data_IF_835695849321
#
_entry.id   IF_835695849321
#
_cell.length_a   1.000
_cell.length_b   1.000
_cell.length_c   1.000
_cell.angle_alpha   90.00
_cell.angle_beta   90.00
_cell.angle_gamma   90.00
#
_symmetry.space_group_name_H-M   'P 1'
#
loop_
_entity.id
_entity.type
_entity.pdbx_description
1 polymer ?
#
# COMPACT_ATOMS: atom_id res chain seq x y z
N UNK A 1 -12.91 22.05 -21.20
CA UNK A 1 -12.19 21.75 -19.62
C UNK A 1 -11.81 20.67 -19.63
N UNK A 2 -10.16 20.27 -19.57
CA UNK A 2 -9.61 19.18 -19.92
C UNK A 2 -10.23 18.27 -18.64
N UNK A 3 -10.86 17.10 -18.97
CA UNK A 3 -11.36 15.71 -18.13
C UNK A 3 -10.16 15.53 -18.11
N UNK A 4 -9.06 15.12 -17.47
CA UNK A 4 -8.21 14.49 -16.96
C UNK A 4 -8.60 13.18 -16.05
N UNK A 5 -8.83 11.98 -16.36
CA UNK A 5 -8.89 11.34 -15.70
C UNK A 5 -8.10 10.82 -14.66
N UNK A 6 -8.39 11.06 -13.22
CA UNK A 6 -7.30 10.77 -12.01
C UNK A 6 -7.80 10.04 -11.49
N UNK A 7 -7.32 8.68 -10.94
CA UNK A 7 -7.66 7.33 -10.49
C UNK A 7 -6.92 6.91 -9.16
N UNK A 8 -7.31 6.18 -8.17
CA UNK A 8 -6.69 5.69 -7.30
C UNK A 8 -6.33 4.56 -7.16
N UNK A 9 -4.94 4.49 -6.82
CA UNK A 9 -3.42 4.00 -6.70
C UNK A 9 -3.32 3.21 -5.55
N UNK A 10 -3.82 3.45 -4.72
CA UNK A 10 -3.87 2.04 -3.09
C UNK A 10 -5.28 2.53 -2.67
N UNK A 11 -5.33 1.32 -1.91
CA UNK A 11 -6.48 0.81 -1.06
C UNK A 11 -5.86 0.97 0.35
N UNK A 12 -7.07 1.53 1.29
CA UNK A 12 -6.40 1.12 2.88
C UNK A 12 -6.93 0.08 3.17
N UNK A 13 -6.46 -1.19 3.97
CA UNK A 13 -6.60 -2.18 4.99
C UNK A 13 -7.81 -1.65 5.30
N UNK A 14 -8.65 -2.98 5.45
CA UNK A 14 -10.33 -2.33 6.18
C UNK A 14 -9.86 -2.98 7.84
N UNK A 15 -8.83 -3.13 8.23
CA UNK A 15 -8.67 -3.42 9.94
C UNK A 15 -6.71 -3.00 9.87
N UNK A 16 -7.05 -1.29 10.29
CA UNK A 16 -5.78 -0.71 10.67
C UNK A 16 -4.99 -1.59 11.48
N UNK A 17 -5.14 -2.33 12.59
CA UNK A 17 -4.50 -2.58 13.70
C UNK A 17 -4.28 -3.97 13.58
N UNK A 18 -4.44 -4.83 12.90
CA UNK A 18 -3.59 -6.23 12.83
C UNK A 18 -2.53 -6.49 13.21
N UNK A 19 -1.90 -6.67 14.07
CA UNK A 19 -0.74 -7.12 14.77
C UNK A 19 -0.12 -7.84 13.82
N UNK A 20 -0.11 -8.54 12.85
CA UNK A 20 0.03 -9.95 12.19
C UNK A 20 0.50 -9.13 10.17
N UNK A 21 -0.26 -8.27 9.95
CA UNK A 21 -0.32 -7.23 9.03
C UNK A 21 0.78 -6.17 9.02
N UNK A 22 0.95 -5.83 9.98
CA UNK A 22 1.46 -4.82 10.52
C UNK A 22 2.96 -5.02 10.45
N UNK A 23 3.14 -6.45 11.08
CA UNK A 23 4.59 -6.78 11.32
C UNK A 23 4.62 -7.53 9.80
N UNK A 24 4.28 -7.70 8.90
CA UNK A 24 4.52 -8.33 8.03
C UNK A 24 4.75 -6.94 6.90
N UNK A 25 4.14 -6.26 7.08
CA UNK A 25 4.84 -4.79 6.34
C UNK A 25 5.93 -3.76 6.82
N UNK A 26 6.23 -3.87 7.39
CA UNK A 26 7.67 -3.85 8.59
C UNK A 26 8.82 -4.95 7.70
N UNK A 27 8.63 -5.82 7.64
CA UNK A 27 9.53 -7.35 7.09
C UNK A 27 9.62 -6.76 5.60
N UNK A 28 8.79 -6.25 4.70
CA UNK A 28 8.76 -6.10 3.56
C UNK A 28 9.37 -4.34 3.22
N UNK A 29 8.98 -3.86 4.08
CA UNK A 29 9.46 -2.53 4.48
C UNK A 29 11.47 -2.41 4.45
N UNK A 30 11.63 -3.48 5.52
CA UNK A 30 13.27 -3.46 5.87
C UNK A 30 13.64 -4.21 4.75
N UNK A 31 13.04 -5.27 3.61
CA UNK A 31 13.49 -6.21 2.95
C UNK A 31 14.15 -5.15 1.53
N UNK A 32 12.88 -4.53 1.28
CA UNK A 32 13.07 -3.18 -0.16
C UNK A 32 13.64 -2.13 0.46
N UNK A 33 13.39 -1.52 1.07
CA UNK A 33 14.32 -0.86 1.72
C UNK A 33 13.28 0.44 1.28
N UNK A 34 11.45 0.18 1.62
CA UNK A 34 10.48 1.21 1.07
C UNK A 34 10.53 2.48 1.81
N UNK A 35 10.30 3.65 0.96
CA UNK A 35 10.19 5.06 2.01
C UNK A 35 8.82 4.39 2.82
N UNK A 36 7.70 4.84 2.45
CA UNK A 36 6.46 4.38 3.18
C UNK A 36 5.29 2.72 2.33
N UNK A 37 4.70 3.50 3.69
CA UNK A 37 3.91 1.65 3.58
C UNK A 37 2.53 1.84 2.03
N UNK A 38 2.67 3.08 2.02
CA UNK A 38 1.70 3.44 0.78
C UNK A 38 1.98 2.60 -0.63
N UNK A 39 3.71 2.34 -0.55
CA UNK A 39 4.39 1.68 -1.93
C UNK A 39 3.93 0.14 -1.91
N UNK A 40 4.01 -0.28 -0.54
CA UNK A 40 3.24 -1.96 -0.29
C UNK A 40 1.70 -1.59 -0.74
N UNK A 41 0.47 -0.71 -0.18
CA UNK A 41 -0.40 -0.68 -0.65
C UNK A 41 -0.71 -0.22 -2.14
N UNK A 42 0.23 0.33 -2.62
CA UNK A 42 -0.19 0.27 -4.42
C UNK A 42 0.36 -0.80 -5.43
N UNK A 43 1.03 -1.64 -4.52
CA UNK A 43 1.81 -2.77 -5.20
C UNK A 43 0.54 -4.08 -4.72
N UNK A 44 0.00 -4.25 -3.82
CA UNK A 44 -1.24 -4.45 -3.22
C UNK A 44 -2.62 -4.87 -3.98
N UNK A 45 -2.77 -3.36 -4.45
CA UNK A 45 -3.51 -2.99 -5.37
C UNK A 45 -3.54 -3.09 -6.54
N UNK A 46 -2.16 -3.59 -7.03
CA UNK A 46 -1.81 -4.12 -8.76
C UNK A 46 -1.87 -5.27 -8.60
N UNK A 47 -1.58 -5.68 -7.71
CA UNK A 47 -1.08 -7.24 -7.92
C UNK A 47 -2.60 -8.38 -7.45
N UNK A 48 -3.60 -7.27 -7.31
CA UNK A 48 -5.25 -8.24 -6.94
C UNK A 48 -5.63 -7.92 -8.08
#
# INVERSE_FOLDING_TARGET
MSSRNFSRTFKKPMRPYEKERMHKELQVVGEYGLKNKREIWRVSYTLF
#
